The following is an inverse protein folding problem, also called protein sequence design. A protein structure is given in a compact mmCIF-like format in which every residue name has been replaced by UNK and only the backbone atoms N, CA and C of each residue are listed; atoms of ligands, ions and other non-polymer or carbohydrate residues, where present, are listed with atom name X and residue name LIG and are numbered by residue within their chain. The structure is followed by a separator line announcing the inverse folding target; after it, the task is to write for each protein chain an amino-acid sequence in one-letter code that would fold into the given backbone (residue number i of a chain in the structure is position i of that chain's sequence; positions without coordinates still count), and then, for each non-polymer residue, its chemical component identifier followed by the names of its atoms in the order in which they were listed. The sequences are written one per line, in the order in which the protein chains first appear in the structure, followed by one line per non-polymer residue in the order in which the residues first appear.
data_IF_121338554724
#
_entry.id   IF_121338554724
#
_cell.length_a   1.000
_cell.length_b   1.000
_cell.length_c   1.000
_cell.angle_alpha   90.00
_cell.angle_beta   90.00
_cell.angle_gamma   90.00
#
_symmetry.space_group_name_H-M   'P 1'
#
loop_
_entity.id
_entity.type
_entity.pdbx_description
1 polymer ?
#
# COMPACT_ATOMS: atom_id res chain seq x y z
N UNK A 1 -22.89 -56.40 -1.27
CA UNK A 1 -23.39 -55.60 -0.06
C UNK A 1 -21.56 -54.57 -0.11
N UNK A 2 -20.33 -55.23 -0.30
CA UNK A 2 -19.22 -54.91 -0.48
C UNK A 2 -19.05 -53.79 -2.08
N UNK A 3 -19.39 -53.93 -2.95
CA UNK A 3 -19.60 -52.60 -4.19
C UNK A 3 -20.07 -51.26 -3.51
N UNK A 4 -21.44 -51.16 -2.84
CA UNK A 4 -21.63 -49.64 -2.56
C UNK A 4 -20.76 -49.10 -1.46
N UNK A 5 -19.86 -49.79 -0.61
CA UNK A 5 -19.16 -49.37 0.49
C UNK A 5 -18.19 -48.42 -0.16
N UNK A 6 -17.68 -49.12 -1.13
CA UNK A 6 -16.38 -48.45 -1.95
C UNK A 6 -16.72 -47.29 -2.83
N UNK A 7 -18.09 -47.11 -3.17
CA UNK A 7 -18.80 -46.27 -3.95
C UNK A 7 -18.93 -44.88 -2.98
N UNK A 8 -19.29 -45.06 -2.14
CA UNK A 8 -19.48 -44.33 -1.14
C UNK A 8 -17.98 -43.36 -0.39
N UNK A 9 -16.92 -44.18 -0.30
CA UNK A 9 -16.14 -43.88 0.11
C UNK A 9 -15.00 -43.23 -1.08
N UNK A 10 -15.44 -43.46 -1.76
CA UNK A 10 -14.33 -43.07 -3.20
C UNK A 10 -15.37 -41.72 -3.30
N UNK A 11 -16.62 -41.81 -3.73
CA UNK A 11 -17.35 -40.28 -4.04
C UNK A 11 -16.29 -38.75 -2.79
N UNK A 12 -16.93 -39.25 -1.14
CA UNK A 12 -16.46 -38.86 -0.18
C UNK A 12 -14.96 -38.07 -0.61
N UNK A 13 -14.26 -39.02 -0.96
CA UNK A 13 -12.54 -38.60 -1.88
C UNK A 13 -12.79 -37.24 -2.30
N UNK A 14 -13.30 -37.42 -3.58
CA UNK A 14 -13.19 -36.65 -4.59
C UNK A 14 -14.19 -35.48 -4.63
N UNK A 15 -14.58 -35.58 -3.22
CA UNK A 15 -15.76 -34.14 -2.82
C UNK A 15 -14.77 -33.34 -2.04
N UNK A 16 -13.93 -34.22 -1.31
CA UNK A 16 -12.75 -33.26 -0.16
C UNK A 16 -11.64 -32.84 -0.85
N UNK A 17 -11.41 -33.26 -1.89
CA UNK A 17 -10.17 -32.96 -2.81
C UNK A 17 -10.72 -32.06 -3.28
N UNK A 18 -11.70 -31.35 -4.07
CA UNK A 18 -12.15 -30.83 -5.08
C UNK A 18 -12.35 -29.52 -3.96
N UNK A 19 -13.01 -29.63 -2.57
CA UNK A 19 -12.74 -28.53 -1.68
C UNK A 19 -11.60 -27.88 -1.49
N UNK A 20 -10.51 -28.87 -1.34
CA UNK A 20 -8.76 -28.24 -0.59
C UNK A 20 -8.71 -27.72 -1.94
N UNK A 21 -9.07 -28.27 -3.07
CA UNK A 21 -7.94 -27.58 -4.18
C UNK A 21 -8.82 -26.42 -4.68
N UNK A 22 -10.22 -25.96 -4.31
CA UNK A 22 -10.67 -24.47 -4.63
C UNK A 22 -10.29 -24.04 -3.28
N UNK A 23 -9.97 -24.05 -1.99
CA UNK A 23 -9.74 -23.58 -1.26
C UNK A 23 -8.20 -22.73 -1.34
N UNK A 24 -7.24 -23.79 -2.27
CA UNK A 24 -5.65 -23.58 -2.15
C UNK A 24 -5.67 -22.62 -3.51
N UNK A 25 -6.62 -22.24 -4.89
CA UNK A 25 -6.80 -21.93 -5.21
C UNK A 25 -7.44 -20.11 -4.86
N UNK A 26 -8.10 -20.32 -4.30
CA UNK A 26 -8.74 -18.87 -3.33
C UNK A 26 -7.35 -18.32 -2.86
N UNK A 27 -7.10 -19.02 -1.68
CA UNK A 27 -6.14 -18.10 -1.19
C UNK A 27 -4.57 -17.96 -1.57
N UNK A 28 -4.47 -18.48 -3.18
CA UNK A 28 -3.36 -18.13 -4.00
C UNK A 28 -3.70 -17.01 -5.04
N UNK A 29 -5.47 -16.93 -4.74
CA UNK A 29 -5.93 -15.58 -5.42
C UNK A 29 -5.48 -14.00 -4.68
N UNK A 30 -6.11 -14.31 -3.47
CA UNK A 30 -5.89 -13.61 -2.06
C UNK A 30 -4.24 -13.25 -2.15
N UNK A 31 -3.59 -13.62 -2.06
CA UNK A 31 -2.04 -14.09 -1.72
C UNK A 31 -1.33 -12.71 -3.05
N UNK A 32 -1.97 -12.69 -3.91
CA UNK A 32 -1.62 -11.80 -5.08
C UNK A 32 -2.46 -10.38 -4.95
N UNK A 33 -3.51 -10.64 -4.76
CA UNK A 33 -4.00 -9.29 -4.91
C UNK A 33 -3.23 -8.71 -3.84
N UNK A 34 -3.30 -9.26 -2.61
CA UNK A 34 -2.32 -8.53 -1.29
C UNK A 34 -1.01 -7.76 -1.88
N UNK A 35 -0.72 -8.72 -2.42
CA UNK A 35 0.92 -8.35 -2.92
C UNK A 35 0.73 -7.18 -3.83
N UNK A 36 -0.06 -7.18 -4.52
CA UNK A 36 -0.16 -5.80 -5.58
C UNK A 36 -0.74 -4.64 -4.89
N UNK A 37 -1.95 -4.74 -3.94
CA UNK A 37 -2.07 -3.64 -3.14
C UNK A 37 -0.40 -3.49 -1.79
N UNK A 38 0.07 -4.20 -1.51
CA UNK A 38 1.76 -3.79 -0.79
C UNK A 38 2.24 -2.69 -1.68
N UNK A 39 2.68 -3.46 -2.87
CA UNK A 39 3.58 -2.71 -4.00
C UNK A 39 3.06 -1.08 -4.61
N UNK A 40 1.61 -1.16 -4.46
CA UNK A 40 1.07 -0.18 -4.88
C UNK A 40 1.29 1.30 -3.50
N UNK A 41 0.79 0.49 -2.78
CA UNK A 41 0.84 1.30 -1.23
C UNK A 41 2.52 1.91 -0.81
N UNK A 42 3.47 0.83 -1.64
CA UNK A 42 4.30 1.30 -0.85
C UNK A 42 5.09 2.35 -2.12
N UNK A 43 4.88 2.19 -3.44
CA UNK A 43 5.19 3.48 -4.41
C UNK A 43 4.38 4.43 -4.18
N UNK A 44 3.55 4.69 -3.44
CA UNK A 44 2.49 5.79 -3.23
C UNK A 44 3.35 6.56 -1.99
N UNK A 45 4.02 6.09 -0.99
CA UNK A 45 4.64 6.56 -0.43
C UNK A 45 5.64 7.00 -0.68
N UNK A 46 6.57 5.69 -1.58
CA UNK A 46 7.90 6.44 -2.06
C UNK A 46 7.65 7.09 -2.53
N UNK A 47 6.51 8.06 -3.56
CA UNK A 47 6.08 9.36 -4.02
C UNK A 47 5.66 10.64 -3.22
N UNK A 48 5.24 10.46 -2.37
CA UNK A 48 4.71 11.45 -1.46
C UNK A 48 6.33 12.03 -0.35
N UNK A 49 7.14 11.62 -0.61
CA UNK A 49 8.36 12.54 -0.11
C UNK A 49 9.27 13.07 -1.66
N UNK A 50 8.26 13.27 -2.84
CA UNK A 50 9.37 13.56 -4.00
C UNK A 50 9.03 15.28 -4.16
N UNK A 51 7.79 15.24 -3.66
CA UNK A 51 7.47 16.87 -4.16
C UNK A 51 5.88 17.53 -3.77
N UNK A 52 5.74 17.84 -2.57
CA UNK A 52 5.56 18.65 -1.98
C UNK A 52 6.04 20.23 -1.27
N UNK A 53 6.89 20.60 -2.44
CA UNK A 53 7.49 22.00 -2.64
C UNK A 53 6.55 22.87 -2.39
N UNK A 54 5.70 22.77 -1.27
CA UNK A 54 4.53 23.95 -1.48
C UNK A 54 5.18 25.74 -1.50
N UNK A 55 4.66 25.90 -2.71
CA UNK A 55 5.16 27.22 -2.49
C UNK A 55 4.66 28.37 -1.82
N UNK A 56 5.28 28.85 -1.31
CA UNK A 56 4.94 30.05 -0.33
C UNK A 56 5.93 31.74 -0.48
N UNK A 57 5.39 32.21 0.34
CA UNK A 57 5.77 33.39 0.20
C UNK A 57 6.04 33.99 1.72
N UNK A 58 5.30 33.48 2.23
CA UNK A 58 5.45 33.78 4.29
C UNK A 58 5.87 32.63 4.38
N UNK A 59 6.38 32.71 5.50
CA UNK A 59 7.02 31.32 6.63
C UNK A 59 5.30 30.64 7.28
N UNK A 60 4.31 31.62 7.51
CA UNK A 60 3.50 30.85 7.87
C UNK A 60 2.51 29.91 6.42
N UNK A 61 2.80 30.07 5.28
CA UNK A 61 1.43 29.38 4.13
C UNK A 61 2.61 28.03 4.09
N UNK A 62 3.85 27.61 5.47
CA UNK A 62 4.43 26.12 5.44
C UNK A 62 3.38 25.57 6.27
N UNK A 63 3.03 23.86 5.89
CA UNK A 63 2.29 23.46 7.31
C UNK A 63 3.12 23.26 8.23
N UNK A 64 2.87 23.38 9.81
CA UNK A 64 3.28 22.98 10.34
C UNK A 64 3.70 22.04 10.75
N UNK A 65 3.04 20.36 10.56
CA UNK A 65 3.63 19.58 10.69
C UNK A 65 4.41 19.00 9.18
N UNK A 66 5.28 19.89 8.19
CA UNK A 66 5.96 19.65 7.21
C UNK A 66 7.02 18.86 7.84
N UNK A 67 7.80 19.92 9.26
CA UNK A 67 9.04 19.05 9.47
C UNK A 67 8.63 18.57 11.27
N UNK A 68 9.78 17.42 11.39
CA UNK A 68 9.90 16.68 12.64
C UNK A 68 10.38 17.56 13.33
N UNK A 69 10.05 17.45 14.57
CA UNK A 69 10.88 18.41 16.01
C UNK A 69 12.27 18.10 16.08
N UNK A 70 13.10 18.82 15.96
CA UNK A 70 12.77 20.27 16.66
C UNK A 70 12.67 21.48 15.24
N UNK A 71 12.78 20.59 14.13
CA UNK A 71 12.99 21.34 13.09
C UNK A 71 11.43 21.94 12.57
N UNK A 72 11.70 23.62 11.90
CA UNK A 72 10.45 24.10 11.76
C UNK A 72 10.26 24.32 10.65
N UNK A 73 9.34 24.30 9.99
CA UNK A 73 8.82 24.56 8.56
C UNK A 73 9.23 25.71 8.41
N UNK A 74 10.08 26.21 7.16
CA UNK A 74 10.53 27.64 6.58
C UNK A 74 10.19 28.01 5.50
N UNK A 75 9.61 29.25 4.70
CA UNK A 75 9.72 29.50 3.09
C UNK A 75 11.54 29.85 3.20
N UNK A 76 11.68 29.37 1.95
CA UNK A 76 13.16 29.67 1.24
C UNK A 76 13.25 30.48 0.13
N UNK A 77 13.90 31.09 -0.10
CA UNK A 77 13.75 31.96 -1.50
C UNK A 77 14.95 31.43 -2.23
N UNK A 78 14.98 30.34 -3.83
CA UNK A 78 15.67 30.62 -4.12
C UNK A 78 15.56 30.97 -5.58
N UNK A 79 16.72 32.13 -5.43
CA UNK A 79 17.08 33.17 -6.67
C UNK A 79 16.13 34.22 -6.43
N UNK A 80 15.70 34.70 -7.66
CA UNK A 80 14.43 35.55 -7.54
C UNK A 80 13.30 35.24 -8.12
N UNK A 81 12.65 35.19 -7.43
CA UNK A 81 10.92 35.32 -7.87
C UNK A 81 9.94 36.26 -6.71
N UNK A 82 8.96 36.06 -6.73
CA UNK A 82 7.81 36.58 -5.83
C UNK A 82 7.50 35.45 -4.99
N UNK A 83 7.92 34.23 -4.76
CA UNK A 83 7.86 32.95 -4.54
C UNK A 83 9.21 32.48 -3.83
N UNK A 84 9.25 31.47 -2.86
CA UNK A 84 9.88 30.60 -2.31
C UNK A 84 9.20 28.90 -2.05
N UNK A 85 10.01 28.18 -1.68
CA UNK A 85 9.44 26.55 -1.06
C UNK A 85 9.77 26.45 0.30
N UNK A 86 8.43 25.68 0.92
CA UNK A 86 8.98 25.09 2.26
C UNK A 86 9.68 24.53 2.04
N UNK A 87 10.86 24.35 3.41
CA UNK A 87 11.77 23.45 3.64
C UNK A 87 11.80 23.51 5.01
N UNK A 88 12.71 22.48 5.74
CA UNK A 88 13.09 22.83 7.27
C UNK A 88 14.14 23.16 7.41
N UNK A 89 14.06 24.46 8.41
CA UNK A 89 15.18 24.87 8.62
C UNK A 89 15.16 25.98 10.44
#
# INVERSE_FOLDING_TARGET
MLKEGESYINYTLIKSYNISKTQMGNMIEIIKFVYFLIIFLSLILATKNIDTFVDCTLHSDCPFDLCPFPLKPRCFFVGKPATGKCACG
#
